data_IF_377665890766
#
_entry.id   IF_377665890766
#
_cell.length_a   1.000
_cell.length_b   1.000
_cell.length_c   1.000
_cell.angle_alpha   90.00
_cell.angle_beta   90.00
_cell.angle_gamma   90.00
#
_symmetry.space_group_name_H-M   'P 1'
#
loop_
_entity.id
_entity.type
_entity.pdbx_description
1 polymer ?
#
# COMPACT_ATOMS: atom_id res chain seq x y z
N UNK A 1 48.49 25.80 59.55
CA UNK A 1 47.95 26.51 58.52
C UNK A 1 48.61 25.08 57.90
N UNK A 2 47.61 24.77 56.79
CA UNK A 2 48.08 23.46 55.63
C UNK A 2 49.00 23.90 55.14
N UNK A 3 49.99 23.09 54.95
CA UNK A 3 51.06 23.17 54.08
C UNK A 3 51.28 22.13 53.21
N UNK A 4 50.89 22.68 52.20
CA UNK A 4 50.87 21.18 50.82
C UNK A 4 50.02 22.25 49.91
N UNK A 5 50.71 21.73 48.61
CA UNK A 5 49.80 22.01 47.16
C UNK A 5 48.36 21.49 47.87
N UNK A 6 47.20 22.83 47.00
CA UNK A 6 45.73 22.01 46.85
C UNK A 6 45.16 21.72 45.50
N UNK A 7 45.01 20.35 45.66
CA UNK A 7 44.48 19.24 44.74
C UNK A 7 42.94 19.34 44.15
N UNK A 8 42.52 19.05 43.04
CA UNK A 8 41.36 18.58 42.91
C UNK A 8 40.97 17.36 43.51
N UNK A 9 41.86 16.28 44.69
CA UNK A 9 40.89 15.97 45.39
C UNK A 9 40.75 16.02 46.80
N UNK A 10 41.70 16.90 47.67
CA UNK A 10 41.62 17.67 48.28
C UNK A 10 40.58 18.91 48.67
N UNK A 11 39.81 19.54 47.50
CA UNK A 11 39.20 20.31 48.02
C UNK A 11 37.36 19.68 47.35
N UNK A 12 37.05 19.96 49.22
CA UNK A 12 35.63 19.97 49.34
C UNK A 12 34.85 20.70 48.37
N UNK A 13 34.82 21.65 47.52
CA UNK A 13 34.25 22.82 47.07
C UNK A 13 33.22 22.17 45.82
N UNK A 14 32.03 22.51 45.60
CA UNK A 14 31.40 22.15 44.57
C UNK A 14 31.94 22.35 43.32
N UNK A 15 32.58 21.90 42.79
CA UNK A 15 33.06 21.99 41.35
C UNK A 15 32.07 21.51 40.27
N UNK A 16 32.48 22.51 39.08
CA UNK A 16 31.39 22.64 38.15
C UNK A 16 31.62 21.42 37.69
N UNK A 17 30.11 20.67 36.71
CA UNK A 17 30.23 19.88 36.32
C UNK A 17 30.98 19.63 34.70
N UNK A 18 31.98 18.97 34.21
CA UNK A 18 31.96 19.13 32.82
C UNK A 18 30.98 17.96 32.28
N UNK A 19 29.89 18.70 31.26
CA UNK A 19 28.65 17.94 30.55
C UNK A 19 29.14 18.62 29.57
N UNK A 20 29.09 17.72 28.32
CA UNK A 20 29.23 18.46 27.04
C UNK A 20 27.75 19.00 26.78
N UNK A 21 27.57 20.06 26.21
CA UNK A 21 26.53 21.02 25.64
C UNK A 21 25.83 20.12 24.39
N UNK A 22 26.10 18.80 24.32
CA UNK A 22 25.56 18.20 23.40
C UNK A 22 24.59 16.87 23.65
N UNK A 23 23.41 16.97 23.42
CA UNK A 23 22.93 15.95 23.35
C UNK A 23 22.86 14.90 21.82
N UNK A 24 23.69 13.43 22.47
CA UNK A 24 23.79 12.83 21.20
C UNK A 24 21.80 11.63 21.46
N UNK A 25 21.45 11.71 20.87
CA UNK A 25 20.18 10.59 20.52
C UNK A 25 20.13 9.39 19.41
N UNK A 26 19.82 8.31 20.06
CA UNK A 26 19.33 7.22 18.51
C UNK A 26 17.95 7.49 17.76
N UNK A 27 18.07 8.46 17.17
CA UNK A 27 17.33 8.83 16.07
C UNK A 27 16.44 7.86 15.26
N UNK A 28 15.55 7.27 15.37
CA UNK A 28 14.50 6.71 14.45
C UNK A 28 13.45 7.86 13.70
N UNK A 29 14.46 8.76 12.87
CA UNK A 29 13.80 9.84 12.32
C UNK A 29 13.33 9.82 10.73
N UNK A 30 13.26 8.59 10.49
CA UNK A 30 12.72 8.30 9.10
C UNK A 30 11.32 7.68 8.65
N UNK A 31 10.98 8.50 7.65
CA UNK A 31 9.55 7.83 6.94
C UNK A 31 9.95 8.21 5.87
N UNK A 32 10.01 6.63 5.06
CA UNK A 32 10.67 6.91 3.56
C UNK A 32 9.10 6.29 2.52
N UNK A 33 8.28 5.98 3.53
CA UNK A 33 6.97 5.41 3.02
C UNK A 33 6.34 6.96 2.17
N UNK A 34 6.32 7.35 3.63
CA UNK A 34 5.20 8.51 3.66
C UNK A 34 6.25 9.65 2.96
N UNK A 35 7.35 9.42 2.48
CA UNK A 35 8.24 10.50 1.67
C UNK A 35 7.79 10.06 0.52
N UNK A 36 8.04 8.93 -0.14
CA UNK A 36 7.41 8.46 -1.53
C UNK A 36 5.85 8.49 -1.82
N UNK A 37 5.25 8.36 -0.77
CA UNK A 37 3.89 8.28 -1.31
C UNK A 37 3.66 10.15 -1.33
N UNK A 38 4.04 10.90 -0.07
CA UNK A 38 2.98 12.19 -0.21
C UNK A 38 2.16 12.28 0.73
N UNK A 39 1.67 13.65 0.93
CA UNK A 39 0.52 14.10 1.52
C UNK A 39 -0.34 14.75 0.55
N UNK A 40 -1.05 14.79 0.21
CA UNK A 40 -2.14 16.10 -0.74
C UNK A 40 -1.26 15.70 -2.08
N UNK A 41 -1.17 14.91 -2.45
CA UNK A 41 -0.28 14.95 -4.27
C UNK A 41 -1.15 15.27 -5.09
N UNK A 42 -1.63 16.32 -5.11
CA UNK A 42 -2.32 16.75 -5.91
C UNK A 42 -1.74 16.07 -7.52
N UNK A 43 -0.68 15.43 -8.01
CA UNK A 43 0.02 14.97 -9.12
C UNK A 43 -0.63 13.84 -9.05
N UNK A 44 -1.28 13.17 -8.18
CA UNK A 44 -1.40 11.36 -8.15
C UNK A 44 -2.66 11.37 -8.22
N UNK A 45 -3.30 12.10 -6.91
CA UNK A 45 -5.09 12.25 -6.71
C UNK A 45 -5.23 13.17 -7.13
N UNK A 46 -6.79 13.33 -7.56
CA UNK A 46 -7.22 14.41 -8.07
C UNK A 46 -8.32 14.35 -6.67
N UNK A 47 -7.92 13.98 -5.80
CA UNK A 47 -8.39 13.68 -4.25
C UNK A 47 -7.97 15.21 -3.35
N UNK A 48 -8.51 16.33 -3.73
CA UNK A 48 -7.87 17.76 -2.44
C UNK A 48 -8.73 17.55 -1.99
N UNK A 49 -8.36 18.29 -0.78
CA UNK A 49 -9.27 18.84 0.27
C UNK A 49 -10.92 18.02 0.92
N UNK A 50 -10.35 17.11 1.55
CA UNK A 50 -11.99 16.39 1.98
C UNK A 50 -12.36 17.32 2.87
N UNK A 51 -13.94 17.19 2.56
CA UNK A 51 -14.54 17.75 3.81
C UNK A 51 -15.09 17.46 4.50
N UNK A 52 -15.38 15.77 4.11
CA UNK A 52 -16.14 14.97 5.17
C UNK A 52 -15.18 13.75 5.73
N UNK A 53 -15.65 13.76 7.42
CA UNK A 53 -14.94 12.59 7.85
C UNK A 53 -15.17 11.15 6.98
N UNK A 54 -16.00 10.74 5.80
CA UNK A 54 -16.08 9.57 5.58
C UNK A 54 -15.58 9.97 3.82
N UNK A 55 -14.45 9.57 3.71
CA UNK A 55 -13.95 9.86 1.98
C UNK A 55 -14.05 8.31 0.89
N UNK A 56 -14.56 8.90 0.28
CA UNK A 56 -15.45 7.51 -0.93
C UNK A 56 -15.04 8.64 -2.12
N UNK A 57 -14.25 6.87 -2.99
CA UNK A 57 -13.56 7.40 -4.45
C UNK A 57 -14.19 6.26 -5.24
N UNK A 58 -14.23 6.72 -6.71
CA UNK A 58 -14.87 6.39 -7.45
C UNK A 58 -14.12 5.12 -8.54
N UNK A 59 -14.32 3.84 -8.32
CA UNK A 59 -13.16 3.21 -9.28
C UNK A 59 -14.35 2.55 -10.46
N UNK A 60 -13.36 2.33 -11.56
CA UNK A 60 -14.50 1.85 -12.50
C UNK A 60 -13.31 0.15 -13.22
N UNK A 61 -14.02 -0.71 -13.31
CA UNK A 61 -13.18 -1.54 -14.44
C UNK A 61 -13.79 -1.78 -15.84
N UNK A 62 -12.70 -2.27 -16.48
CA UNK A 62 -13.49 -2.71 -17.35
C UNK A 62 -14.09 -4.07 -17.71
N UNK A 63 -14.93 -4.56 -18.30
CA UNK A 63 -15.71 -5.63 -18.39
C UNK A 63 -13.97 -6.88 -18.76
N UNK A 64 -14.76 -7.78 -17.90
CA UNK A 64 -13.93 -9.03 -17.88
C UNK A 64 -13.94 -9.48 -19.45
N UNK A 65 -12.35 -9.74 -19.90
CA UNK A 65 -12.22 -10.55 -20.88
C UNK A 65 -12.11 -12.06 -21.12
N UNK A 66 -11.91 -12.64 -19.38
CA UNK A 66 -11.82 -13.68 -19.57
C UNK A 66 -12.27 -14.45 -18.00
N UNK A 67 -12.38 -15.57 -17.71
CA UNK A 67 -13.31 -16.31 -17.09
C UNK A 67 -13.22 -17.84 -17.10
N UNK A 68 -14.34 -18.26 -16.22
CA UNK A 68 -14.10 -19.97 -16.16
C UNK A 68 -16.03 -20.72 -16.91
N UNK A 69 -15.51 -21.76 -17.25
CA UNK A 69 -16.51 -22.32 -16.97
C UNK A 69 -17.42 -23.37 -15.86
N UNK A 70 -18.88 -22.44 -16.01
CA UNK A 70 -19.37 -22.94 -14.91
C UNK A 70 -20.08 -24.44 -14.63
N UNK A 71 -20.13 -24.89 -15.83
CA UNK A 71 -20.34 -26.35 -15.91
C UNK A 71 -19.71 -26.75 -17.00
N UNK A 72 -19.52 -28.46 -17.59
CA UNK A 72 -18.66 -29.20 -18.62
C UNK A 72 -19.59 -28.84 -19.84
N UNK A 73 -18.93 -28.54 -20.90
CA UNK A 73 -19.27 -29.06 -22.53
C UNK A 73 -19.26 -30.26 -22.66
N UNK A 74 -20.10 -30.80 -23.00
CA UNK A 74 -19.98 -32.74 -23.14
C UNK A 74 -20.55 -33.46 -24.41
N UNK A 75 -21.19 -32.15 -25.03
CA UNK A 75 -20.98 -32.45 -26.54
C UNK A 75 -20.24 -31.46 -27.77
N UNK A 76 -19.87 -32.00 -28.40
CA UNK A 76 -19.11 -31.25 -29.71
C UNK A 76 -20.28 -29.95 -30.61
N UNK A 77 -21.57 -30.84 -30.34
CA UNK A 77 -22.73 -29.66 -31.40
C UNK A 77 -23.53 -29.01 -29.94
N UNK A 78 -22.92 -28.98 -29.04
CA UNK A 78 -23.86 -28.14 -27.82
C UNK A 78 -23.88 -26.54 -28.20
N UNK A 79 -25.05 -26.08 -28.56
CA UNK A 79 -25.72 -24.86 -28.37
C UNK A 79 -26.17 -23.84 -27.57
N UNK A 80 -25.61 -24.60 -26.28
CA UNK A 80 -25.40 -23.71 -24.80
C UNK A 80 -24.15 -24.40 -24.23
N UNK A 81 -23.47 -23.28 -23.01
CA UNK A 81 -22.92 -23.37 -22.70
C UNK A 81 -23.26 -22.80 -21.13
N UNK A 82 -22.67 -22.88 -19.81
CA UNK A 82 -22.91 -22.23 -19.05
C UNK A 82 -21.07 -22.05 -18.36
N UNK A 83 -21.18 -20.24 -18.08
CA UNK A 83 -20.05 -19.66 -17.39
C UNK A 83 -20.35 -19.34 -16.09
N UNK A 84 -18.91 -18.97 -15.50
CA UNK A 84 -19.12 -18.45 -14.09
C UNK A 84 -20.09 -17.44 -13.57
N UNK A 85 -20.45 -17.42 -12.05
CA UNK A 85 -21.43 -16.45 -11.58
C UNK A 85 -21.27 -15.32 -12.69
N UNK A 86 -22.17 -14.38 -13.17
CA UNK A 86 -21.73 -13.15 -13.30
C UNK A 86 -20.98 -12.86 -14.83
N UNK A 87 -20.56 -13.24 -15.24
CA UNK A 87 -19.54 -13.86 -16.21
C UNK A 87 -20.19 -13.24 -17.95
N UNK A 88 -21.68 -14.27 -18.13
CA UNK A 88 -22.33 -13.62 -19.25
C UNK A 88 -22.64 -12.70 -19.28
N UNK A 89 -22.96 -12.10 -18.28
CA UNK A 89 -23.16 -10.36 -18.52
C UNK A 89 -22.29 -9.39 -19.19
N UNK A 90 -21.17 -10.02 -19.30
CA UNK A 90 -19.88 -9.42 -20.34
C UNK A 90 -20.07 -9.64 -21.58
N UNK A 91 -20.68 -10.92 -21.92
CA UNK A 91 -20.60 -11.18 -23.44
C UNK A 91 -22.29 -11.14 -23.96
N UNK A 92 -21.63 -10.94 -25.22
CA UNK A 92 -22.94 -10.23 -26.41
C UNK A 92 -23.40 -11.32 -27.42
N UNK A 93 -24.28 -10.78 -27.97
CA UNK A 93 -24.42 -11.68 -29.80
C UNK A 93 -23.22 -10.88 -30.42
N UNK A 94 -22.74 -11.57 -31.49
CA UNK A 94 -21.31 -11.94 -32.13
C UNK A 94 -20.01 -11.74 -31.38
N UNK A 95 -20.33 -12.17 -29.83
CA UNK A 95 -18.48 -12.08 -29.24
C UNK A 95 -18.24 -13.40 -29.88
N UNK A 96 -16.83 -13.83 -29.96
CA UNK A 96 -15.96 -14.86 -30.16
C UNK A 96 -15.50 -15.23 -28.87
N UNK A 97 -15.63 -16.29 -27.93
CA UNK A 97 -14.91 -16.67 -27.01
C UNK A 97 -14.06 -17.99 -27.26
N UNK A 98 -12.66 -18.05 -26.75
CA UNK A 98 -11.65 -19.24 -27.08
C UNK A 98 -11.61 -20.08 -25.93
N UNK A 99 -12.22 -21.06 -26.09
CA UNK A 99 -12.10 -22.44 -24.86
C UNK A 99 -10.95 -23.27 -24.98
N UNK A 100 -9.91 -23.42 -24.54
CA UNK A 100 -8.72 -24.14 -25.04
C UNK A 100 -8.55 -23.53 -26.20
N UNK A 101 -8.32 -24.96 -27.60
CA UNK A 101 -8.32 -24.31 -28.99
C UNK A 101 -9.85 -24.52 -29.52
N UNK A 102 -10.84 -24.15 -28.95
CA UNK A 102 -11.70 -23.87 -30.05
C UNK A 102 -12.15 -22.49 -29.97
N UNK A 103 -12.61 -22.00 -31.10
CA UNK A 103 -13.74 -20.61 -31.03
C UNK A 103 -14.98 -20.70 -31.09
N UNK A 104 -15.80 -20.28 -30.04
CA UNK A 104 -17.10 -20.36 -30.31
C UNK A 104 -17.77 -19.14 -30.56
N UNK A 105 -18.53 -18.96 -31.24
CA UNK A 105 -19.10 -17.69 -31.50
C UNK A 105 -20.40 -17.60 -30.58
N UNK A 106 -20.88 -16.61 -30.40
CA UNK A 106 -22.06 -16.26 -29.28
C UNK A 106 -23.07 -15.94 -29.82
N UNK A 107 -24.39 -16.66 -29.83
CA UNK A 107 -25.14 -16.36 -30.28
C UNK A 107 -26.13 -15.47 -29.63
N UNK A 108 -26.07 -15.53 -28.01
CA UNK A 108 -27.14 -15.09 -27.11
C UNK A 108 -26.47 -15.10 -26.08
N UNK A 109 -26.81 -14.37 -24.98
CA UNK A 109 -26.33 -14.51 -23.44
C UNK A 109 -27.41 -14.02 -22.52
N UNK A 110 -27.60 -14.99 -21.54
CA UNK A 110 -28.83 -14.20 -20.53
C UNK A 110 -28.22 -13.19 -19.79
N UNK A 111 -27.39 -13.17 -19.97
CA UNK A 111 -27.08 -11.78 -18.82
C UNK A 111 -26.42 -12.10 -17.18
N UNK A 112 -26.35 -13.16 -16.93
CA UNK A 112 -25.81 -14.03 -15.86
C UNK A 112 -25.25 -14.90 -15.94
N UNK A 113 -25.34 -16.66 -16.33
CA UNK A 113 -24.41 -17.86 -16.32
C UNK A 113 -24.17 -18.28 -17.70
N UNK A 114 -25.63 -18.12 -18.48
CA UNK A 114 -26.03 -18.84 -19.92
C UNK A 114 -25.86 -18.31 -20.96
N UNK A 115 -24.99 -19.23 -21.96
CA UNK A 115 -24.85 -18.41 -22.96
C UNK A 115 -25.53 -19.56 -24.11
N UNK A 116 -26.28 -19.00 -24.93
CA UNK A 116 -26.82 -19.77 -26.10
C UNK A 116 -27.18 -19.60 -27.21
N UNK A 117 -27.54 -20.66 -28.62
CA UNK A 117 -27.42 -20.50 -29.98
C UNK A 117 -25.61 -20.10 -30.07
N UNK A 118 -24.97 -21.16 -29.80
CA UNK A 118 -23.72 -21.26 -30.01
C UNK A 118 -23.07 -21.77 -31.19
N UNK A 119 -22.50 -21.45 -32.60
CA UNK A 119 -21.89 -21.83 -33.24
C UNK A 119 -20.51 -22.27 -32.91
N UNK A 120 -20.60 -23.42 -32.67
CA UNK A 120 -19.11 -24.54 -32.40
C UNK A 120 -18.02 -23.90 -33.52
N UNK A 121 -16.38 -24.64 -33.10
CA UNK A 121 -15.64 -24.56 -34.25
C UNK A 121 -15.96 -23.87 -35.16
N UNK A 122 -15.88 -22.32 -34.66
CA UNK A 122 -15.99 -21.18 -35.56
C UNK A 122 -14.78 -21.06 -36.04
N UNK A 123 -14.54 -19.94 -37.05
CA UNK A 123 -13.35 -20.05 -38.18
C UNK A 123 -12.65 -20.97 -38.55
N UNK A 124 -13.00 -22.12 -38.78
CA UNK A 124 -12.45 -23.54 -38.87
C UNK A 124 -11.87 -24.39 -37.66
N UNK A 125 -11.99 -23.88 -36.28
CA UNK A 125 -11.41 -24.35 -35.21
C UNK A 125 -12.29 -25.74 -34.81
N UNK A 126 -11.53 -26.86 -34.31
CA UNK A 126 -12.27 -27.94 -34.42
C UNK A 126 -13.29 -28.19 -32.79
N UNK A 127 -14.59 -28.28 -32.77
CA UNK A 127 -15.45 -28.11 -31.88
C UNK A 127 -14.76 -29.90 -30.78
N UNK A 128 -14.84 -29.31 -29.40
CA UNK A 128 -14.17 -30.57 -28.52
C UNK A 128 -15.22 -30.09 -27.62
N UNK A 129 -15.07 -31.15 -26.64
CA UNK A 129 -15.64 -31.30 -25.13
C UNK A 129 -14.77 -30.73 -24.43
N UNK A 130 -15.15 -29.54 -23.33
CA UNK A 130 -14.66 -28.77 -22.61
C UNK A 130 -14.79 -29.25 -20.67
N UNK A 131 -14.16 -29.30 -20.02
CA UNK A 131 -14.62 -29.88 -18.40
C UNK A 131 -14.97 -28.51 -17.91
N UNK A 132 -15.83 -28.81 -17.16
CA UNK A 132 -15.99 -27.54 -15.96
C UNK A 132 -14.64 -26.57 -15.47
N UNK A 133 -14.90 -25.63 -15.64
CA UNK A 133 -13.86 -24.52 -14.70
C UNK A 133 -12.74 -24.95 -15.68
N UNK A 134 -12.97 -24.93 -16.88
CA UNK A 134 -12.06 -24.29 -18.17
C UNK A 134 -11.98 -22.63 -18.35
N UNK A 135 -10.75 -22.42 -18.60
CA UNK A 135 -10.98 -21.38 -18.74
C UNK A 135 -11.22 -20.81 -19.79
N UNK A 136 -12.20 -19.68 -19.80
CA UNK A 136 -12.56 -18.90 -21.93
C UNK A 136 -12.04 -17.70 -22.10
N UNK A 137 -11.73 -17.14 -22.70
CA UNK A 137 -11.23 -15.66 -23.14
C UNK A 137 -12.18 -14.92 -24.47
N UNK A 138 -12.09 -13.90 -23.92
CA UNK A 138 -12.78 -13.24 -25.57
C UNK A 138 -11.79 -13.04 -26.22
N UNK A 139 -11.90 -13.27 -27.44
CA UNK A 139 -10.79 -12.77 -28.72
C UNK A 139 -11.65 -12.35 -29.13
N UNK A 140 -12.81 -11.87 -30.03
CA UNK A 140 -12.97 -10.82 -30.87
C UNK A 140 -14.37 -10.76 -30.97
N UNK A 141 -14.88 -9.74 -31.50
CA UNK A 141 -16.71 -9.82 -31.74
C UNK A 141 -16.80 -10.12 -33.33
N UNK A 142 -17.76 -10.90 -34.22
CA UNK A 142 -17.91 -10.51 -35.21
C UNK A 142 -19.70 -10.87 -35.46
N UNK A 143 -20.28 -9.73 -35.92
CA UNK A 143 -21.55 -9.47 -35.97
C UNK A 143 -22.15 -9.59 -37.44
N UNK A 144 -23.37 -10.17 -37.37
CA UNK A 144 -24.05 -10.74 -38.70
C UNK A 144 -24.04 -9.25 -39.48
N UNK A 145 -23.97 -9.28 -41.05
CA UNK A 145 -23.78 -8.29 -41.53
C UNK A 145 -25.79 -7.89 -41.87
N UNK A 146 -25.86 -6.46 -41.41
CA UNK A 146 -27.39 -6.38 -41.76
C UNK A 146 -27.79 -6.55 -40.22
N UNK A 147 -27.08 -7.04 -38.80
CA UNK A 147 -27.66 -6.91 -37.95
C UNK A 147 -28.14 -6.11 -36.57
N UNK A 148 -29.18 -5.77 -36.36
CA UNK A 148 -29.76 -4.51 -35.82
C UNK A 148 -28.63 -4.34 -34.32
N UNK A 149 -28.90 -3.06 -34.05
CA UNK A 149 -28.24 -2.94 -32.81
C UNK A 149 -28.14 -3.50 -31.52
N UNK A 150 -26.87 -3.52 -30.88
CA UNK A 150 -27.09 -4.57 -29.63
C UNK A 150 -27.69 -3.70 -28.24
N UNK A 151 -28.40 -4.52 -27.18
CA UNK A 151 -28.30 -3.77 -25.94
C UNK A 151 -26.71 -3.72 -25.34
N UNK A 152 -27.03 -2.14 -24.94
CA UNK A 152 -25.90 -1.86 -24.12
C UNK A 152 -25.16 -2.55 -22.61
N UNK A 153 -23.62 -3.19 -23.43
CA UNK A 153 -23.54 -3.83 -22.12
C UNK A 153 -22.31 -2.39 -21.09
N UNK A 154 -22.92 -2.21 -19.74
CA UNK A 154 -21.89 -1.36 -19.49
C UNK A 154 -21.70 -1.63 -18.27
N UNK A 155 -20.76 -1.04 -17.34
CA UNK A 155 -20.06 -1.51 -16.39
C UNK A 155 -20.41 -0.58 -15.05
N UNK A 156 -20.25 -1.01 -13.70
CA UNK A 156 -21.35 -0.37 -13.02
C UNK A 156 -20.10 0.80 -12.09
N UNK A 157 -19.58 1.63 -11.81
CA UNK A 157 -19.07 2.16 -11.26
C UNK A 157 -19.03 1.64 -9.48
N UNK A 158 -18.10 1.10 -8.97
CA UNK A 158 -17.74 1.03 -6.96
C UNK A 158 -17.35 2.15 -6.43
N UNK A 159 -17.87 2.49 -5.11
CA UNK A 159 -17.34 3.21 -3.84
C UNK A 159 -16.68 2.48 -2.97
N UNK A 160 -14.93 2.55 -2.68
CA UNK A 160 -14.76 2.34 -1.87
C UNK A 160 -14.74 3.43 -1.18
N UNK A 161 -14.71 3.22 0.53
CA UNK A 161 -14.35 4.33 1.06
C UNK A 161 -13.18 3.98 1.94
N UNK A 162 -13.26 5.04 3.37
CA UNK A 162 -12.27 5.23 4.49
C UNK A 162 -12.71 6.41 5.18
N UNK A 163 -12.37 5.95 6.62
CA UNK A 163 -12.44 7.07 7.80
C UNK A 163 -11.30 7.86 7.81
N UNK A 164 -11.62 9.25 8.33
CA UNK A 164 -10.35 10.30 8.67
C UNK A 164 -10.19 9.84 9.75
N UNK A 165 -8.84 9.85 10.60
CA UNK A 165 -8.34 9.45 11.41
C UNK A 165 -7.90 10.65 11.93
N UNK A 166 -7.96 11.01 13.37
CA UNK A 166 -7.03 11.93 14.09
C UNK A 166 -5.67 11.58 15.06
N UNK A 167 -4.41 12.51 14.77
CA UNK A 167 -3.72 12.11 14.86
C UNK A 167 -3.10 13.21 16.09
N UNK A 168 -3.07 13.17 17.52
CA UNK A 168 -2.93 14.49 18.27
C UNK A 168 -1.86 14.06 19.35
N UNK A 169 -0.81 15.00 20.02
CA UNK A 169 -0.18 14.80 20.65
C UNK A 169 0.65 16.24 21.56
N UNK A 170 0.47 16.06 22.34
CA UNK A 170 0.27 17.23 23.82
C UNK A 170 1.72 17.23 24.42
N UNK A 171 2.27 18.64 24.34
CA UNK A 171 3.29 18.19 25.38
C UNK A 171 3.21 19.60 26.37
N UNK A 172 3.78 19.33 27.73
CA UNK A 172 3.15 20.36 29.07
C UNK A 172 4.95 20.35 29.82
N UNK A 173 4.48 21.71 29.80
CA UNK A 173 5.79 21.76 30.36
C UNK A 173 5.45 23.15 31.73
N UNK A 174 6.11 22.87 32.96
CA UNK A 174 5.81 23.48 34.45
C UNK A 174 6.44 24.51 34.33
N UNK A 175 6.04 26.11 34.71
CA UNK A 175 6.79 27.21 35.29
C UNK A 175 8.22 26.96 35.37
N UNK A 176 8.49 26.39 36.45
CA UNK A 176 9.58 26.05 36.98
C UNK A 176 10.35 25.20 36.40
N UNK A 177 10.16 24.28 35.56
CA UNK A 177 11.13 23.53 34.22
C UNK A 177 11.54 24.62 33.06
N UNK A 178 10.89 25.36 32.51
CA UNK A 178 10.70 26.35 31.79
C UNK A 178 12.16 27.58 32.06
N UNK A 179 12.24 28.15 33.14
CA UNK A 179 13.31 28.95 34.13
C UNK A 179 14.33 27.61 34.42
N UNK A 180 14.72 26.51 34.07
CA UNK A 180 15.50 25.93 34.81
C UNK A 180 16.44 25.73 33.84
N UNK A 181 17.63 25.93 33.65
CA UNK A 181 19.01 26.01 32.85
C UNK A 181 19.28 24.65 32.62
N UNK A 182 19.09 24.09 31.54
CA UNK A 182 19.73 22.74 30.98
C UNK A 182 21.27 22.79 30.24
N UNK A 183 21.91 21.80 30.19
CA UNK A 183 22.63 21.33 29.22
C UNK A 183 22.13 20.96 28.10
N UNK A 184 22.29 21.52 26.96
CA UNK A 184 22.07 21.11 25.56
C UNK A 184 20.94 20.75 25.32
N UNK A 185 20.14 21.64 26.01
CA UNK A 185 18.45 22.53 25.92
C UNK A 185 17.99 24.03 26.12
N UNK A 186 17.90 24.50 24.77
CA UNK A 186 18.07 26.15 25.60
C UNK A 186 16.22 25.96 26.09
N UNK A 187 15.76 25.42 24.85
CA UNK A 187 13.91 25.54 24.85
C UNK A 187 13.46 23.94 25.51
N UNK A 188 12.59 24.09 26.63
CA UNK A 188 12.37 22.66 26.63
C UNK A 188 11.13 22.20 26.01
N UNK A 189 9.96 23.34 25.40
CA UNK A 189 9.11 23.04 25.28
C UNK A 189 9.36 22.88 23.42
N UNK A 190 9.90 23.74 22.78
CA UNK A 190 10.57 23.61 21.79
C UNK A 190 11.08 22.34 21.05
N UNK A 191 11.69 21.50 22.02
CA UNK A 191 13.07 20.49 21.81
C UNK A 191 11.66 18.89 21.89
N UNK A 192 10.65 19.37 22.88
CA UNK A 192 9.81 18.49 22.73
C UNK A 192 8.73 18.26 21.74
N UNK A 193 8.42 19.68 21.14
CA UNK A 193 7.81 19.64 20.03
C UNK A 193 8.54 19.22 18.95
N UNK A 194 9.53 19.27 18.64
CA UNK A 194 10.62 19.22 17.35
C UNK A 194 10.58 17.57 17.43
N UNK A 195 10.82 16.69 18.70
CA UNK A 195 10.71 15.41 19.06
C UNK A 195 9.31 14.56 18.03
N UNK A 196 8.34 15.41 18.39
CA UNK A 196 6.63 15.14 17.43
C UNK A 196 6.84 15.58 16.49
N UNK A 197 7.14 16.40 15.31
CA UNK A 197 6.63 16.87 14.45
C UNK A 197 7.91 16.31 13.01
N UNK A 198 9.22 16.84 14.16
CA UNK A 198 10.54 16.75 13.09
C UNK A 198 11.04 17.60 12.62
N UNK A 199 12.13 18.37 12.25
CA UNK A 199 12.72 19.45 11.90
C UNK A 199 13.85 18.96 10.93
N UNK A 200 14.07 19.88 9.90
CA UNK A 200 15.00 19.44 8.63
C UNK A 200 15.40 18.52 8.39
N UNK A 201 14.39 17.41 7.70
CA UNK A 201 13.68 16.66 6.79
C UNK A 201 13.83 15.59 7.36
N UNK A 202 13.70 15.20 8.85
CA UNK A 202 13.49 14.19 9.75
C UNK A 202 12.18 14.16 10.13
N UNK A 203 11.51 12.55 10.18
CA UNK A 203 10.20 12.46 10.90
C UNK A 203 10.26 12.52 12.47
N UNK A 204 8.99 12.80 12.74
CA UNK A 204 8.74 12.95 14.43
C UNK A 204 7.96 12.07 14.33
N UNK A 205 7.58 11.82 15.66
CA UNK A 205 6.47 10.76 16.44
C UNK A 205 5.71 10.62 15.57
N UNK A 206 4.90 11.74 15.22
CA UNK A 206 3.66 11.64 14.38
C UNK A 206 3.50 11.65 13.28
N UNK A 207 4.15 11.99 12.65
CA UNK A 207 4.56 11.52 10.82
C UNK A 207 5.08 10.09 10.89
N UNK A 208 5.65 9.53 11.61
CA UNK A 208 6.33 7.88 12.12
C UNK A 208 4.49 7.05 12.28
N UNK A 209 4.47 7.53 13.16
CA UNK A 209 2.68 6.81 13.43
C UNK A 209 1.49 7.47 11.81
N UNK A 210 1.60 8.01 11.30
CA UNK A 210 0.91 8.20 9.99
C UNK A 210 1.16 7.12 9.11
N UNK A 211 2.70 6.90 9.04
CA UNK A 211 3.39 5.87 8.00
C UNK A 211 2.44 4.56 8.63
N UNK A 212 3.26 4.33 9.80
CA UNK A 212 2.57 3.26 10.68
C UNK A 212 1.03 2.68 10.52
N UNK A 213 0.18 3.72 9.83
CA UNK A 213 -1.16 3.63 9.34
C UNK A 213 -1.22 2.32 8.30
N UNK A 214 0.08 2.98 7.24
CA UNK A 214 -0.25 1.87 6.16
C UNK A 214 0.04 0.44 6.20
N UNK A 215 0.89 -0.44 7.52
CA UNK A 215 0.70 -1.25 7.38
C UNK A 215 -0.09 -2.15 8.64
N UNK A 216 -0.53 -0.73 9.60
CA UNK A 216 -1.77 -1.84 10.71
C UNK A 216 -2.64 -1.12 11.08
N UNK A 217 -3.33 -0.29 9.82
CA UNK A 217 -4.16 0.43 10.16
C UNK A 217 -5.55 -0.30 9.52
N UNK A 218 -6.31 -0.54 10.83
CA UNK A 218 -8.11 -1.02 10.61
C UNK A 218 -8.68 0.08 10.54
N UNK A 219 -9.81 -0.04 9.57
CA UNK A 219 -11.00 0.82 9.49
C UNK A 219 -11.98 0.41 10.69
N UNK A 220 -12.53 1.72 11.25
CA UNK A 220 -13.50 1.60 12.56
C UNK A 220 -14.76 0.88 11.37
N UNK A 221 -15.88 0.23 12.34
CA UNK A 221 -16.77 -0.35 12.06
C UNK A 221 -17.70 1.10 11.23
N UNK A 222 -17.72 2.48 12.04
CA UNK A 222 -18.16 3.52 11.81
C UNK A 222 -17.73 4.79 11.71
N UNK A 223 -18.11 5.77 11.71
CA UNK A 223 -17.81 6.69 11.32
C UNK A 223 -17.54 7.90 12.83
N UNK A 224 -17.12 6.59 13.81
CA UNK A 224 -16.70 7.31 15.06
C UNK A 224 -18.57 7.87 15.90
N UNK A 225 -18.49 8.07 16.79
CA UNK A 225 -19.20 9.14 17.68
C UNK A 225 -18.61 10.01 18.70
N UNK A 226 -19.42 10.79 19.49
CA UNK A 226 -18.87 11.20 21.22
C UNK A 226 -17.75 10.42 22.22
N UNK A 227 -17.89 8.58 21.89
CA UNK A 227 -17.34 7.90 22.68
C UNK A 227 -16.72 6.99 21.86
N UNK A 228 -16.65 7.02 21.07
CA UNK A 228 -15.81 5.74 19.59
C UNK A 228 -14.87 6.98 18.65
N UNK A 229 -13.93 6.46 18.99
CA UNK A 229 -12.70 6.99 17.82
C UNK A 229 -12.91 6.47 16.92
N UNK A 230 -12.70 7.02 15.93
CA UNK A 230 -12.86 6.40 14.54
C UNK A 230 -11.39 5.86 13.90
N UNK A 231 -11.24 5.14 12.98
CA UNK A 231 -9.89 4.76 12.59
C UNK A 231 -9.96 4.57 11.39
N UNK A 232 -8.63 4.93 10.37
CA UNK A 232 -8.39 4.70 9.00
C UNK A 232 -7.60 3.36 8.70
N UNK A 233 -8.42 2.88 7.67
CA UNK A 233 -7.61 1.53 7.30
C UNK A 233 -6.59 1.88 6.42
N UNK A 234 -5.54 1.16 6.59
CA UNK A 234 -4.29 0.95 5.60
C UNK A 234 -4.51 0.29 4.81
N UNK A 235 -3.24 -0.20 4.34
CA UNK A 235 -2.93 -1.04 2.63
C UNK A 235 -3.90 -2.28 3.16
N UNK A 236 -3.60 -3.28 4.02
CA UNK A 236 -4.49 -4.77 4.46
C UNK A 236 -5.87 -4.47 4.52
N UNK A 237 -6.50 -3.41 4.56
CA UNK A 237 -7.97 -3.58 4.71
C UNK A 237 -8.33 -3.58 2.78
N UNK A 238 -7.23 -3.18 2.16
CA UNK A 238 -8.03 -2.65 0.85
C UNK A 238 -7.63 -4.16 -0.19
N UNK A 239 -6.30 -4.75 -0.03
CA UNK A 239 -5.66 -5.10 -0.16
C UNK A 239 -5.98 -7.19 0.41
N UNK A 240 -6.58 -7.76 -0.13
CA UNK A 240 -7.35 -9.00 0.89
C UNK A 240 -7.21 -10.05 -0.03
N UNK A 241 -7.28 -11.28 0.53
CA UNK A 241 -7.64 -12.43 -0.86
C UNK A 241 -8.63 -12.62 -0.93
N UNK A 242 -9.49 -11.30 -1.18
CA UNK A 242 -10.70 -11.75 -1.87
C UNK A 242 -10.94 -10.61 -3.04
N UNK A 243 -9.78 -10.38 -3.26
CA UNK A 243 -9.43 -9.50 -4.48
C UNK A 243 -9.56 -9.84 -6.08
N UNK A 244 -9.95 -9.91 -6.97
CA UNK A 244 -10.16 -10.95 -8.37
C UNK A 244 -9.28 -12.33 -8.29
N UNK A 245 -7.83 -12.18 -8.10
CA UNK A 245 -7.04 -12.99 -7.85
C UNK A 245 -6.64 -13.11 -6.70
N UNK A 246 -6.63 -14.40 -5.53
CA UNK A 246 -5.66 -14.49 -4.57
C UNK A 246 -5.13 -14.60 -4.61
N UNK A 247 -3.62 -14.59 -5.62
CA UNK A 247 -2.13 -14.73 -5.41
C UNK A 247 -1.79 -12.65 -5.23
N UNK A 248 -2.72 -11.94 -5.62
CA UNK A 248 -2.51 -10.52 -4.70
C UNK A 248 -1.97 -10.71 -3.44
N UNK A 249 -2.38 -11.28 -2.50
CA UNK A 249 -2.04 -11.75 -0.96
C UNK A 249 -1.28 -13.31 -0.97
N UNK A 250 -0.15 -13.43 -0.81
CA UNK A 250 0.32 -14.59 -0.75
C UNK A 250 1.18 -14.95 0.92
N UNK A 251 0.35 -16.08 1.41
CA UNK A 251 0.75 -16.00 2.79
C UNK A 251 2.01 -17.51 2.70
N UNK A 252 3.35 -17.12 3.13
CA UNK A 252 3.97 -17.87 2.93
C UNK A 252 4.51 -18.79 4.20
N UNK A 253 3.42 -18.66 5.63
CA UNK A 253 3.37 -19.50 6.52
C UNK A 253 4.86 -20.09 7.15
N UNK A 254 5.71 -19.37 7.43
CA UNK A 254 7.32 -19.26 7.89
C UNK A 254 8.21 -20.07 6.62
N UNK A 255 7.58 -20.24 5.25
CA UNK A 255 8.57 -20.55 4.42
C UNK A 255 9.65 -19.87 4.05
N UNK A 256 10.63 -20.00 3.34
CA UNK A 256 11.39 -18.97 2.37
C UNK A 256 10.87 -17.92 1.50
N UNK A 257 11.21 -16.56 1.75
CA UNK A 257 10.55 -16.10 0.51
C UNK A 257 11.48 -16.32 -0.96
N UNK A 258 10.87 -16.59 -1.66
CA UNK A 258 12.08 -16.37 -2.92
C UNK A 258 11.49 -16.02 -4.42
N UNK A 259 12.49 -15.64 -4.88
CA UNK A 259 12.14 -14.89 -6.58
C UNK A 259 10.93 -14.98 -7.05
N UNK A 260 10.78 -16.14 -7.43
CA UNK A 260 9.49 -16.99 -8.34
C UNK A 260 7.80 -16.13 -7.33
N UNK A 261 8.07 -15.64 -6.13
CA UNK A 261 6.59 -15.23 -5.08
C UNK A 261 7.08 -14.04 -5.45
N UNK A 262 8.21 -13.36 -5.68
CA UNK A 262 7.65 -11.76 -5.88
C UNK A 262 7.40 -11.59 -7.15
N UNK A 263 7.80 -12.14 -8.57
CA UNK A 263 7.37 -12.21 -9.84
C UNK A 263 6.14 -12.46 -10.19
N UNK A 264 5.50 -13.34 -9.21
CA UNK A 264 4.18 -14.36 -9.28
C UNK A 264 2.95 -12.93 -8.77
N UNK A 265 3.44 -12.59 -7.85
CA UNK A 265 2.48 -11.27 -7.26
C UNK A 265 2.55 -10.28 -8.50
N UNK A 266 3.78 -10.08 -8.79
CA UNK A 266 3.71 -9.10 -9.68
C UNK A 266 2.92 -9.07 -11.23
N UNK A 267 3.40 -10.70 -11.65
CA UNK A 267 2.36 -10.97 -12.86
C UNK A 267 1.08 -10.50 -12.64
N UNK A 268 0.79 -11.20 -11.29
CA UNK A 268 -1.06 -11.26 -10.89
C UNK A 268 -1.28 -10.03 -11.42
N UNK A 269 -0.65 -8.72 -10.26
CA UNK A 269 -0.89 -7.31 -10.33
C UNK A 269 -1.20 -6.44 -12.03
N UNK A 270 0.15 -7.40 -12.48
CA UNK A 270 -0.21 -7.09 -14.30
C UNK A 270 -0.95 -7.44 -15.12
N UNK A 271 -1.67 -8.45 -14.86
CA UNK A 271 -2.44 -8.98 -15.31
C UNK A 271 -3.74 -8.78 -15.26
N UNK A 272 -3.82 -8.25 -13.86
CA UNK A 272 -5.52 -7.25 -13.69
C UNK A 272 -5.56 -5.99 -13.95
N UNK A 273 -4.55 -5.16 -14.88
CA UNK A 273 -4.40 -3.93 -15.78
C UNK A 273 -3.09 -2.90 -14.57
N UNK A 274 -2.65 -3.77 -13.17
CA UNK A 274 -1.78 -2.76 -12.55
C UNK A 274 0.03 -2.74 -13.25
N UNK A 275 0.48 -1.69 -12.95
CA UNK A 275 2.42 -1.56 -12.95
C UNK A 275 2.72 -1.08 -11.87
N UNK A 276 2.95 -2.08 -10.91
CA UNK A 276 3.66 -2.59 -9.91
C UNK A 276 4.95 -1.71 -10.14
N UNK A 277 5.04 -0.42 -9.55
CA UNK A 277 6.67 0.02 -9.62
C UNK A 277 7.98 0.33 -8.76
N UNK A 278 6.92 -0.10 -7.67
CA UNK A 278 7.94 -0.17 -5.52
C UNK A 278 7.24 -1.31 -5.10
N UNK A 279 8.43 -1.70 -4.21
CA UNK A 279 8.63 -2.82 -3.71
C UNK A 279 9.22 -1.91 -1.99
N UNK A 280 8.03 -2.79 -1.35
CA UNK A 280 8.40 -1.56 0.12
C UNK A 280 8.81 -3.32 1.04
N UNK A 281 9.84 -3.00 2.12
CA UNK A 281 10.02 -4.47 3.01
C UNK A 281 10.85 -3.73 4.18
N UNK A 282 11.04 -4.76 4.75
CA UNK A 282 12.20 -4.45 6.20
C UNK A 282 13.37 -4.41 6.01
N UNK A 283 14.01 -4.48 6.97
CA UNK A 283 15.95 -4.67 6.80
C UNK A 283 15.95 -6.38 6.03
N UNK A 284 15.38 -7.22 6.69
CA UNK A 284 15.68 -8.42 6.23
C UNK A 284 15.31 -8.99 5.11
N UNK A 285 14.10 -8.25 4.36
CA UNK A 285 13.44 -8.54 3.45
C UNK A 285 14.39 -7.80 2.23
N UNK A 286 14.99 -6.75 2.13
CA UNK A 286 15.95 -6.19 1.52
C UNK A 286 17.21 -6.77 1.38
N UNK A 287 17.89 -7.56 2.26
CA UNK A 287 18.70 -8.41 2.52
C UNK A 287 18.40 -9.59 1.58
N UNK A 288 17.21 -10.45 1.60
CA UNK A 288 16.97 -11.26 1.19
C UNK A 288 16.94 -11.18 -0.38
N UNK A 289 16.12 -10.39 -0.87
CA UNK A 289 16.01 -9.16 -2.31
C UNK A 289 17.44 -9.18 -2.92
N UNK A 290 18.63 -8.92 -2.14
CA UNK A 290 19.69 -8.32 -2.38
C UNK A 290 20.57 -9.59 -2.78
N UNK A 291 20.19 -10.92 -2.07
CA UNK A 291 21.08 -12.11 -2.59
C UNK A 291 20.39 -12.44 -3.91
N UNK A 292 18.75 -12.29 -4.30
CA UNK A 292 18.65 -13.04 -5.13
C UNK A 292 19.41 -12.29 -6.83
N UNK A 293 19.72 -11.10 -6.47
CA UNK A 293 20.40 -10.29 -7.66
C UNK A 293 21.96 -10.48 -7.34
N UNK A 294 22.50 -10.73 -6.50
CA UNK A 294 23.84 -11.06 -5.96
C UNK A 294 25.11 -11.57 -7.40
N UNK A 295 24.65 -12.33 -8.25
CA UNK A 295 25.28 -12.73 -9.30
C UNK A 295 24.77 -11.78 -10.79
N UNK A 296 23.97 -11.16 -10.76
CA UNK A 296 23.33 -10.22 -11.85
C UNK A 296 23.80 -8.58 -11.58
N UNK A 297 24.41 -8.22 -10.22
CA UNK A 297 24.65 -6.84 -10.23
C UNK A 297 25.78 -6.79 -10.87
N UNK A 298 26.07 -5.88 -12.08
CA UNK A 298 27.30 -5.14 -12.57
C UNK A 298 27.61 -4.35 -11.20
N UNK A 299 28.21 -4.32 -10.64
CA UNK A 299 29.03 -3.10 -10.02
C UNK A 299 29.44 -2.80 -10.60
N UNK A 300 29.26 -1.18 -10.67
CA UNK A 300 30.68 0.16 -10.96
C UNK A 300 31.32 -0.38 -9.82
N UNK A 301 32.45 -0.12 -9.39
CA UNK A 301 33.65 -0.25 -8.82
C UNK A 301 33.99 1.41 -8.68
N UNK A 302 32.92 1.95 -8.09
CA UNK A 302 34.13 3.20 -7.22
C UNK A 302 34.98 2.66 -6.39
N UNK A 303 36.26 3.12 -6.11
CA UNK A 303 37.66 2.30 -5.34
C UNK A 303 37.14 2.95 -3.83
N UNK A 304 36.37 3.44 -3.59
CA UNK A 304 35.77 3.82 -1.77
C UNK A 304 35.32 2.92 -1.61
N UNK A 305 34.22 2.16 -1.98
CA UNK A 305 33.21 1.57 -1.13
C UNK A 305 33.09 -0.13 -1.59
N UNK A 306 33.15 -0.77 -1.22
CA UNK A 306 33.08 -1.89 -0.97
C UNK A 306 31.17 -2.47 -0.90
N UNK A 307 30.59 -3.20 -1.25
CA UNK A 307 29.43 -3.11 -1.25
C UNK A 307 28.31 -2.64 -2.21
N UNK A 308 27.50 -3.63 -3.12
CA UNK A 308 26.07 -2.99 -3.28
C UNK A 308 24.90 -2.67 -3.10
N UNK A 309 24.15 -1.61 -3.11
CA UNK A 309 22.85 -1.15 -2.60
C UNK A 309 21.85 -1.62 -3.78
N UNK A 310 21.16 -2.62 -3.49
CA UNK A 310 20.17 -2.85 -4.67
C UNK A 310 19.18 -1.42 -4.52
N UNK A 311 18.95 -0.64 -5.25
CA UNK A 311 17.70 0.44 -5.56
C UNK A 311 16.54 0.42 -6.38
N UNK A 312 17.34 -0.44 -7.14
CA UNK A 312 16.23 -0.86 -8.22
C UNK A 312 16.62 -2.07 -8.58
N UNK A 313 15.35 -2.54 -9.54
CA UNK A 313 15.42 -4.15 -10.02
C UNK A 313 14.88 -3.66 -11.07
N UNK A 314 15.48 -4.55 -12.30
CA UNK A 314 15.22 -4.65 -13.87
C UNK A 314 14.52 -6.29 -13.67
N UNK A 315 12.85 -6.31 -14.17
CA UNK A 315 12.04 -7.39 -14.04
C UNK A 315 11.70 -7.09 -15.35
N UNK A 316 10.83 -8.33 -15.52
CA UNK A 316 9.88 -8.68 -17.17
C UNK A 316 8.85 -7.94 -16.84
N UNK A 317 8.50 -7.06 -16.04
CA UNK A 317 7.16 -6.10 -16.12
C UNK A 317 8.35 -5.04 -15.81
N UNK A 318 8.95 -4.43 -15.58
CA UNK A 318 9.58 -3.41 -15.78
C UNK A 318 10.63 -3.04 -14.92
N UNK A 319 11.33 -1.76 -14.99
CA UNK A 319 12.08 -1.14 -13.33
C UNK A 319 11.33 -0.76 -12.21
N UNK A 320 11.64 -1.85 -11.28
CA UNK A 320 11.03 -1.87 -9.70
C UNK A 320 11.77 -1.26 -8.88
N UNK A 321 11.56 -0.17 -8.42
CA UNK A 321 12.16 0.79 -6.92
C UNK A 321 12.02 -0.30 -6.01
N UNK A 322 13.02 -0.66 -5.00
CA UNK A 322 13.27 -1.30 -3.40
C UNK A 322 13.32 0.12 -2.88
N UNK A 323 12.26 0.28 -1.65
CA UNK A 323 12.38 1.15 -0.49
C UNK A 323 12.74 0.29 0.63
N UNK A 324 13.66 0.53 1.76
CA UNK A 324 13.55 -0.32 2.42
C UNK A 324 12.77 0.85 3.67
N UNK A 325 11.72 0.17 4.45
CA UNK A 325 11.04 0.50 5.88
C UNK A 325 11.44 -0.14 7.22
N UNK A 326 11.73 0.68 7.61
CA UNK A 326 12.14 0.41 9.22
C UNK A 326 10.57 0.08 10.03
N UNK A 327 9.72 0.41 9.66
CA UNK A 327 8.08 0.44 10.11
C UNK A 327 7.82 -0.93 9.78
N UNK A 328 8.11 -1.40 8.58
CA UNK A 328 7.59 -2.46 7.25
C UNK A 328 7.56 -3.74 8.47
N UNK A 329 6.56 -4.39 8.86
CA UNK A 329 6.56 -6.01 9.59
C UNK A 329 7.76 -6.64 9.13
N UNK A 330 7.99 -7.05 10.45
CA UNK A 330 9.23 -8.33 9.75
C UNK A 330 8.50 -9.80 8.97
N UNK A 331 8.77 -10.36 8.05
CA UNK A 331 8.22 -10.89 7.24
C UNK A 331 7.38 -10.67 6.15
N UNK A 332 7.08 -9.53 5.75
CA UNK A 332 6.26 -8.84 5.04
C UNK A 332 6.95 -7.90 3.44
N UNK A 333 6.37 -8.42 2.58
CA UNK A 333 6.84 -7.47 1.47
C UNK A 333 5.88 -6.67 0.88
N UNK A 334 5.83 -5.64 0.60
CA UNK A 334 4.31 -4.78 -0.09
C UNK A 334 4.81 -4.51 -1.68
N UNK A 335 3.87 -4.84 -2.88
CA UNK A 335 4.07 -4.95 -4.05
C UNK A 335 2.92 -3.53 -4.38
N UNK A 336 3.93 -2.28 -5.01
CA UNK A 336 2.75 -1.06 -4.68
C UNK A 336 2.80 -0.26 -6.24
N UNK A 337 2.15 0.16 -6.54
CA UNK A 337 2.19 1.15 -7.59
C UNK A 337 1.70 2.59 -6.91
N UNK A 338 2.62 3.33 -6.89
CA UNK A 338 2.85 4.51 -5.98
C UNK A 338 2.07 5.60 -6.69
N UNK A 339 1.60 5.52 -7.57
CA UNK A 339 0.55 6.55 -8.12
C UNK A 339 -1.17 6.65 -7.77
N UNK A 340 -0.93 5.13 -7.38
CA UNK A 340 -2.26 5.19 -7.09
C UNK A 340 -2.72 4.85 -5.50
N UNK A 341 -1.83 5.06 -4.42
CA UNK A 341 -2.19 5.47 -3.06
C UNK A 341 -1.15 6.87 -2.46
N UNK A 342 -2.28 7.45 -1.31
CA UNK A 342 -1.64 7.90 -0.50
C UNK A 342 -1.95 8.57 0.57
N UNK A 343 -1.49 9.55 1.03
CA UNK A 343 -2.55 10.41 2.61
C UNK A 343 -3.01 11.46 2.51
N UNK A 344 -4.32 12.06 2.24
CA UNK A 344 -5.14 13.08 1.92
C UNK A 344 -5.65 13.43 3.22
N UNK A 345 -5.35 14.70 3.35
CA UNK A 345 -5.51 16.11 4.60
C UNK A 345 -7.22 16.31 4.62
N UNK A 346 -7.86 15.96 6.11
CA UNK A 346 -9.12 15.95 5.76
C UNK A 346 -9.01 17.82 6.20
N UNK A 347 -9.10 18.56 4.85
CA UNK A 347 -9.75 19.75 4.81
C UNK A 347 -8.27 20.42 5.10
N UNK A 348 -7.95 21.87 5.72
CA UNK A 348 -6.86 22.49 6.30
C UNK A 348 -6.55 21.74 7.81
N UNK A 349 -6.86 20.43 8.10
CA UNK A 349 -6.60 20.10 9.27
C UNK A 349 -5.51 19.12 9.26
N UNK A 350 -4.23 19.87 8.30
CA UNK A 350 -2.91 19.01 8.85
C UNK A 350 -2.24 19.52 10.09
N UNK A 351 -1.02 19.04 10.42
CA UNK A 351 -0.27 18.78 11.42
C UNK A 351 -0.08 20.28 11.72
N UNK A 352 -0.66 20.53 13.22
CA UNK A 352 -0.50 22.05 13.28
C UNK A 352 -0.48 22.57 14.64
N UNK A 353 0.75 23.23 15.78
CA UNK A 353 1.01 23.96 16.96
C UNK A 353 -0.40 24.64 17.25
N UNK A 354 -0.61 24.36 18.38
CA UNK A 354 -2.32 24.78 19.30
C UNK A 354 -1.78 24.89 20.64
N UNK A 355 -1.90 26.15 20.89
CA UNK A 355 -1.64 26.16 22.28
C UNK A 355 -3.06 26.32 23.16
N UNK A 356 -2.70 25.40 23.91
CA UNK A 356 -3.82 24.92 24.55
C UNK A 356 -3.93 25.61 26.13
N UNK A 357 -5.54 25.99 26.71
CA UNK A 357 -5.59 26.69 28.16
C UNK A 357 -4.78 25.73 28.73
N UNK A 358 -3.86 26.27 30.15
CA UNK A 358 -3.56 25.35 30.97
C UNK A 358 -4.96 25.95 32.44
N UNK A 359 -4.80 25.38 33.58
CA UNK A 359 -5.40 25.11 34.71
C UNK A 359 -4.45 25.58 35.65
N UNK A 360 -3.44 25.56 35.79
CA UNK A 360 -2.37 25.59 36.78
C UNK A 360 -1.28 26.08 36.00
N UNK A 361 0.22 25.93 36.86
CA UNK A 361 1.48 26.48 36.58
C UNK A 361 2.37 25.68 35.54
N UNK A 362 1.74 25.94 34.60
CA UNK A 362 2.25 24.67 32.89
C UNK A 362 1.79 25.60 31.83
N UNK A 363 2.49 25.50 30.81
CA UNK A 363 2.33 25.47 29.73
C UNK A 363 1.88 24.57 28.60
N UNK A 364 0.69 24.10 27.71
CA UNK A 364 0.57 22.76 26.76
C UNK A 364 0.68 23.78 25.40
N UNK A 365 1.42 22.62 24.90
CA UNK A 365 1.26 22.32 23.26
C UNK A 365 0.40 21.59 22.96
N UNK A 366 -0.39 21.44 22.07
CA UNK A 366 -0.71 20.06 21.41
C UNK A 366 -0.79 20.25 19.81
N UNK A 367 0.19 19.19 19.22
CA UNK A 367 0.57 19.24 17.84
C UNK A 367 -0.92 17.93 17.25
N UNK A 368 -1.76 18.31 16.09
CA UNK A 368 -3.05 17.90 16.15
C UNK A 368 -3.07 17.86 14.57
N UNK A 369 -3.50 16.37 13.71
CA UNK A 369 -3.60 16.45 12.36
C UNK A 369 -4.51 15.66 12.12
N UNK A 370 -5.51 15.69 10.88
CA UNK A 370 -6.17 14.34 10.72
C UNK A 370 -6.13 13.84 9.30
N UNK A 371 -6.17 12.75 9.20
CA UNK A 371 -5.50 12.23 8.02
C UNK A 371 -6.54 11.28 7.59
N UNK A 372 -6.38 10.48 6.23
CA UNK A 372 -7.17 9.17 5.49
C UNK A 372 -6.16 9.12 4.21
N UNK A 373 -5.96 7.49 4.43
CA UNK A 373 -4.99 6.54 3.46
C UNK A 373 -6.74 6.34 2.61
N UNK A 374 -5.93 6.60 1.16
CA UNK A 374 -6.48 6.43 0.10
C UNK A 374 -5.76 5.04 -0.50
N UNK A 375 -6.61 4.15 -1.32
CA UNK A 375 -5.88 3.30 -2.14
C UNK A 375 -6.87 2.75 -3.10
N UNK A 376 -6.56 3.00 -4.13
CA UNK A 376 -7.31 3.34 -5.54
C UNK A 376 -7.01 2.00 -6.34
N UNK A 377 -7.87 0.99 -7.15
CA UNK A 377 -7.57 -0.45 -7.71
C UNK A 377 -6.86 -0.93 -6.95
N UNK A 378 -7.51 -1.77 -5.92
CA UNK A 378 -6.08 -2.98 -5.20
C UNK A 378 -5.75 -3.65 -5.74
N UNK A 379 -6.59 -4.57 -7.12
CA UNK A 379 -6.06 -4.92 -7.75
C UNK A 379 -4.78 -4.87 -8.10
N UNK A 380 -3.94 -3.61 -8.50
CA UNK A 380 -3.38 -2.91 -8.96
C UNK A 380 -1.87 -3.22 -7.69
N UNK A 381 -2.16 -4.10 -6.73
CA UNK A 381 -1.25 -3.91 -5.81
C UNK A 381 -1.45 -5.56 -5.42
N UNK A 382 -0.25 -5.68 -4.54
CA UNK A 382 -0.03 -7.18 -3.81
C UNK A 382 1.08 -7.18 -2.44
N UNK A 383 0.93 -8.32 -1.56
CA UNK A 383 1.64 -8.73 -0.39
C UNK A 383 1.83 -9.85 -0.78
N UNK A 384 2.77 -9.82 0.42
CA UNK A 384 3.56 -11.33 0.69
C UNK A 384 3.81 -11.08 2.01
N UNK A 385 3.37 -12.21 3.29
CA UNK A 385 3.71 -12.18 3.97
C UNK A 385 3.96 -13.27 4.56
N UNK A 386 4.68 -12.93 6.23
CA UNK A 386 4.82 -14.67 7.25
C UNK A 386 5.90 -15.36 6.50
N UNK A 387 6.26 -14.89 5.50
CA UNK A 387 7.62 -15.47 5.25
C UNK A 387 9.38 -15.98 6.71
N UNK A 388 9.60 -16.80 6.86
CA UNK A 388 10.89 -16.79 7.53
C UNK A 388 11.65 -15.85 7.47
N UNK A 389 12.20 -15.25 9.02
CA UNK A 389 13.17 -14.19 8.99
C UNK A 389 14.29 -14.52 9.71
N UNK A 390 14.41 -16.24 9.76
CA UNK A 390 15.59 -16.70 10.14
C UNK A 390 16.33 -16.38 9.58
N UNK A 391 18.10 -16.50 9.93
CA UNK A 391 19.01 -16.64 9.21
C UNK A 391 19.60 -17.67 8.71
#
# INVERSE_FOLDING_TARGET
MATGTRTTYSDTTPQKRAVADLIQTIDWTEAPLLRLLGVNNESKFRIVNMAQNKVEWLEDTMSPRSGTLGAAIEATDATTATLGTGEAAYLKEGDVIKIDNELIWVGASNGTTGLSSLARGFGGSTAATHLNSTAWTLVTGARLEGADYDTGHTTSTSAPYNYSQILAEAVSVSGSEAENSKYGIEDTMAYHLAKLMADGGKAGKLPILLEQTFYYGLRSANAGSTTAARAMGGFNQFVTSALTDAYHVVNKSSAALTRADIEGVMQVCFDDGGKPDTLVTGSWGLRKISSFYEGLVRTERSEERGGSIIRTIVTDFGDIEVVHDRWCPAGELYVIEKEKMGWVQYGSRGFAIYDRPSMGDYSVKEILGEYTFVLCNADAHGRIYGFSTTK
#
